data_IF_901999867400
#
_entry.id   IF_901999867400
#
_cell.length_a   1.000
_cell.length_b   1.000
_cell.length_c   1.000
_cell.angle_alpha   90.00
_cell.angle_beta   90.00
_cell.angle_gamma   90.00
#
_symmetry.space_group_name_H-M   'P 1'
#
loop_
_entity.id
_entity.type
_entity.pdbx_description
1 polymer ?
#
# COMPACT_ATOMS: atom_id res chain seq x y z
N UNK A 1 9.70 -7.60 -8.01
CA UNK A 1 9.34 -6.86 -6.62
C UNK A 1 7.54 -6.36 -7.15
N UNK A 2 6.68 -6.96 -6.30
CA UNK A 2 5.61 -7.37 -6.77
C UNK A 2 5.10 -5.91 -7.35
N UNK A 3 5.15 -4.85 -6.85
CA UNK A 3 4.63 -3.45 -7.57
C UNK A 3 5.27 -3.74 -9.23
N UNK A 4 6.34 -3.34 -9.40
CA UNK A 4 6.89 -3.94 -10.78
C UNK A 4 6.63 -4.84 -11.72
N UNK A 5 6.34 -6.01 -10.91
CA UNK A 5 5.78 -6.89 -11.83
C UNK A 5 4.10 -6.59 -12.20
N UNK A 6 3.20 -5.46 -11.34
CA UNK A 6 2.24 -5.46 -11.75
C UNK A 6 2.29 -3.65 -12.55
N UNK A 7 2.94 -3.06 -12.43
CA UNK A 7 3.11 -2.12 -13.49
C UNK A 7 3.00 -2.08 -14.81
N UNK A 8 1.99 -2.19 -15.10
CA UNK A 8 2.29 -2.34 -16.79
C UNK A 8 1.25 -3.45 -16.84
N UNK A 9 0.89 -4.26 -16.39
CA UNK A 9 0.10 -5.55 -16.31
C UNK A 9 -0.77 -5.32 -16.97
N UNK A 10 -1.63 -6.45 -17.63
CA UNK A 10 -2.19 -6.25 -18.60
C UNK A 10 -3.89 -6.57 -17.99
N UNK A 11 -3.84 -7.29 -16.83
CA UNK A 11 -5.04 -7.91 -16.21
C UNK A 11 -5.02 -7.13 -14.82
N UNK A 12 -4.10 -5.90 -15.02
CA UNK A 12 -3.96 -4.46 -13.07
C UNK A 12 -5.09 -4.79 -13.01
N UNK A 13 -6.53 -5.11 -11.64
CA UNK A 13 -7.55 -4.94 -11.13
C UNK A 13 -7.38 -3.63 -10.55
N UNK A 14 -8.36 -2.92 -11.02
CA UNK A 14 -8.36 -0.99 -10.50
C UNK A 14 -9.78 -1.26 -9.86
N UNK A 15 -10.15 -0.87 -8.70
CA UNK A 15 -11.04 -0.64 -8.50
C UNK A 15 -11.00 0.96 -7.72
N UNK A 16 -12.47 1.69 -7.45
CA UNK A 16 -12.91 2.94 -7.03
C UNK A 16 -13.34 3.43 -5.51
N UNK A 17 -12.59 3.42 -4.96
CA UNK A 17 -12.79 3.67 -3.28
C UNK A 17 -14.41 4.63 -3.38
N UNK A 18 -14.60 5.01 -1.93
CA UNK A 18 -15.84 5.69 -2.24
C UNK A 18 -15.82 7.42 -1.84
N UNK A 19 -14.12 7.88 -1.71
CA UNK A 19 -13.58 8.82 -2.11
C UNK A 19 -13.33 9.36 -3.47
N UNK A 20 -13.57 8.03 -4.77
CA UNK A 20 -13.32 8.70 -5.92
C UNK A 20 -11.78 8.55 -6.38
N UNK A 21 -11.46 7.76 -5.69
CA UNK A 21 -9.81 7.48 -5.82
C UNK A 21 -9.45 5.70 -6.01
N UNK A 22 -8.70 5.79 -7.22
CA UNK A 22 -8.41 4.29 -7.67
C UNK A 22 -7.53 3.84 -6.28
N UNK A 23 -7.81 2.53 -6.08
CA UNK A 23 -7.18 1.43 -5.62
C UNK A 23 -6.37 0.12 -6.81
N UNK A 24 -5.28 -0.31 -6.49
CA UNK A 24 -5.52 -1.71 -7.38
C UNK A 24 -5.42 -2.73 -6.73
N UNK A 25 -5.20 -3.77 -7.29
CA UNK A 25 -4.78 -5.01 -6.70
C UNK A 25 -2.96 -5.18 -6.21
N UNK A 26 -2.53 -4.78 -6.92
CA UNK A 26 -1.22 -4.32 -6.53
C UNK A 26 -1.13 -3.37 -5.29
N UNK A 27 -1.91 -2.75 -4.81
CA UNK A 27 -1.87 -1.77 -3.39
C UNK A 27 -1.99 -2.79 -2.55
N UNK A 28 -3.09 -3.47 -2.53
CA UNK A 28 -3.86 -4.73 -1.54
C UNK A 28 -2.70 -5.62 -1.42
N UNK A 29 -2.23 -6.30 -2.47
CA UNK A 29 -1.45 -7.45 -1.80
C UNK A 29 0.37 -6.58 -1.41
N UNK A 30 0.44 -5.92 -1.78
CA UNK A 30 1.66 -4.98 -1.36
C UNK A 30 1.06 -4.30 0.03
N UNK A 31 0.19 -4.27 0.39
CA UNK A 31 0.14 -4.31 1.54
C UNK A 31 -0.08 -5.15 2.88
N UNK A 32 -0.69 -6.42 2.11
CA UNK A 32 -1.01 -7.28 2.93
C UNK A 32 0.44 -8.08 3.11
N UNK A 33 1.84 -7.79 2.21
CA UNK A 33 3.12 -8.82 2.10
C UNK A 33 3.49 -8.17 3.18
N UNK A 34 3.43 -6.53 3.11
CA UNK A 34 4.18 -5.52 4.01
C UNK A 34 3.33 -6.07 5.52
N UNK A 35 2.34 -5.85 5.73
CA UNK A 35 1.84 -6.43 7.28
C UNK A 35 2.04 -7.54 7.49
N UNK A 36 2.14 -8.33 6.85
CA UNK A 36 2.86 -10.01 7.06
C UNK A 36 4.39 -10.02 7.35
N UNK A 37 4.88 -9.39 6.69
CA UNK A 37 6.79 -9.17 7.28
C UNK A 37 6.72 -8.34 8.77
N UNK A 38 5.69 -7.17 9.02
CA UNK A 38 5.96 -6.28 9.72
C UNK A 38 5.74 -6.96 10.84
N UNK A 39 4.71 -8.07 10.58
CA UNK A 39 3.97 -9.28 12.20
C UNK A 39 5.10 -10.41 12.44
N UNK A 40 5.64 -10.92 11.49
CA UNK A 40 7.14 -11.77 11.41
C UNK A 40 8.47 -11.04 12.54
N UNK A 41 8.24 -9.69 11.70
CA UNK A 41 9.91 -8.90 12.82
C UNK A 41 9.34 -7.90 13.76
N UNK A 42 8.10 -7.74 13.98
CA UNK A 42 8.19 -6.55 14.82
C UNK A 42 6.63 -6.70 15.14
N UNK A 43 6.08 -7.95 16.04
CA UNK A 43 4.83 -8.62 16.26
C UNK A 43 4.40 -7.37 17.23
N UNK A 44 4.52 -6.60 17.88
CA UNK A 44 3.89 -5.42 18.61
C UNK A 44 4.19 -4.32 18.08
N UNK A 45 4.32 -3.87 16.88
CA UNK A 45 4.61 -2.64 16.61
C UNK A 45 3.39 -2.70 16.03
N UNK A 46 2.22 -1.70 15.72
CA UNK A 46 0.74 -1.40 14.91
C UNK A 46 1.04 -0.99 13.25
N UNK A 47 0.30 -1.60 13.11
CA UNK A 47 0.35 -0.99 10.98
C UNK A 47 -0.70 0.06 10.77
N UNK A 48 -0.72 1.11 10.35
CA UNK A 48 -1.66 2.11 9.99
C UNK A 48 -1.29 1.90 8.64
N UNK A 49 -2.22 1.37 7.81
CA UNK A 49 -2.52 1.39 6.11
C UNK A 49 -3.28 2.33 5.62
N UNK A 50 -2.52 2.64 4.19
CA UNK A 50 -3.61 3.41 3.13
C UNK A 50 -5.46 2.61 3.10
N UNK A 51 -4.87 1.01 2.63
CA UNK A 51 -5.68 0.72 2.32
C UNK A 51 -6.96 -0.41 3.17
N UNK A 52 -6.02 -1.06 4.47
CA UNK A 52 -6.28 -1.60 5.44
C UNK A 52 -7.32 -0.85 6.87
N UNK A 53 -6.10 -0.01 6.71
CA UNK A 53 -6.38 0.91 7.89
C UNK A 53 -5.87 0.72 8.99
N UNK A 54 -6.35 0.98 10.00
CA UNK A 54 -6.01 0.57 11.46
C UNK A 54 -6.06 2.07 12.12
N UNK A 55 -6.03 1.36 13.42
CA UNK A 55 -5.79 2.37 14.39
C UNK A 55 -4.98 3.62 14.50
N UNK A 56 -4.94 4.52 14.60
CA UNK A 56 -3.94 5.75 14.73
C UNK A 56 -3.42 5.91 16.24
N UNK A 57 -2.25 5.03 16.30
CA UNK A 57 -1.62 5.68 17.78
C UNK A 57 -0.54 6.90 17.34
N UNK A 58 -0.55 7.52 18.67
CA UNK A 58 0.24 8.52 18.48
C UNK A 58 1.07 9.17 19.69
N UNK A 59 1.45 7.98 20.35
CA UNK A 59 2.04 8.09 21.83
C UNK A 59 3.04 6.53 21.87
N UNK A 60 2.83 5.83 21.03
CA UNK A 60 3.87 4.88 20.65
C UNK A 60 4.28 4.92 19.39
N UNK A 61 5.71 3.39 18.78
CA UNK A 61 5.71 3.40 17.76
C UNK A 61 4.32 2.74 16.97
N UNK A 62 4.53 3.26 15.62
CA UNK A 62 4.25 2.74 14.90
C UNK A 62 3.92 2.75 13.39
N UNK A 63 4.05 1.65 12.76
CA UNK A 63 4.48 1.46 11.16
C UNK A 63 3.06 2.23 10.00
N UNK A 64 3.66 3.20 9.50
CA UNK A 64 2.60 3.78 8.41
C UNK A 64 2.99 3.69 7.51
N UNK A 65 1.92 3.08 6.49
CA UNK A 65 2.13 2.59 4.92
C UNK A 65 1.45 2.81 3.51
N UNK A 66 1.78 3.41 2.54
CA UNK A 66 1.00 3.80 1.41
C UNK A 66 1.87 2.75 0.48
N UNK A 67 1.15 1.79 0.26
CA UNK A 67 1.54 0.78 -1.11
C UNK A 67 2.30 1.29 -2.26
N UNK A 68 1.19 2.12 -2.46
CA UNK A 68 1.48 2.62 -4.13
C UNK A 68 0.81 4.11 -4.37
N UNK A 69 2.03 5.42 -3.56
CA UNK A 69 1.47 6.80 -3.55
C UNK A 69 1.74 7.19 -5.42
N UNK A 70 0.84 7.94 -5.63
CA UNK A 70 0.41 8.16 -6.97
C UNK A 70 -0.08 6.76 -7.69
N UNK A 71 -1.24 6.43 -7.26
CA UNK A 71 -1.79 4.99 -8.14
C UNK A 71 -2.92 5.42 -9.38
N UNK A 72 -2.76 6.87 -9.33
CA UNK A 72 -3.32 7.44 -10.66
C UNK A 72 -2.30 6.82 -11.57
N UNK A 73 -1.03 7.81 -11.80
CA UNK A 73 0.57 7.78 -12.71
C UNK A 73 0.37 5.79 -12.50
N UNK A 74 0.39 5.40 -11.53
CA UNK A 74 0.38 3.73 -11.74
C UNK A 74 -0.41 3.18 -12.64
N UNK A 75 -1.85 3.64 -12.75
CA UNK A 75 -2.83 2.73 -13.37
C UNK A 75 -2.48 3.73 -14.95
N UNK A 76 -1.77 4.26 -14.94
CA UNK A 76 -1.89 4.89 -16.54
C UNK A 76 -0.55 4.83 -16.82
N UNK A 77 0.38 3.95 -16.23
CA UNK A 77 1.69 3.42 -16.85
C UNK A 77 2.62 4.68 -16.66
N UNK A 78 1.95 5.85 -16.14
CA UNK A 78 3.22 7.08 -15.79
C UNK A 78 4.41 6.47 -14.45
N UNK A 79 5.73 6.82 -14.90
CA UNK A 79 6.70 6.09 -13.84
C UNK A 79 7.08 7.16 -12.49
N UNK A 80 6.08 8.26 -11.91
CA UNK A 80 5.73 8.35 -11.22
C UNK A 80 5.16 8.36 -10.06
N UNK A 81 5.39 7.04 -9.25
CA UNK A 81 5.37 6.20 -7.95
C UNK A 81 5.93 5.62 -7.11
N UNK A 82 5.48 5.47 -5.83
CA UNK A 82 6.58 5.05 -5.22
C UNK A 82 5.88 4.34 -3.95
N UNK A 83 6.71 3.43 -3.13
CA UNK A 83 6.00 3.09 -1.67
C UNK A 83 6.28 3.91 -0.68
N UNK A 84 5.16 4.31 0.10
CA UNK A 84 6.03 5.11 1.23
C UNK A 84 5.94 4.23 2.47
N UNK A 85 7.15 3.78 3.12
CA UNK A 85 6.98 3.12 4.70
C UNK A 85 7.82 4.32 5.54
N UNK A 86 7.15 4.76 6.46
CA UNK A 86 7.70 4.97 7.52
C UNK A 86 7.45 4.32 9.10
N UNK A 87 7.78 4.75 10.21
CA UNK A 87 7.73 4.42 11.70
C UNK A 87 7.80 5.86 13.09
#
# INVERSE_FOLDING_TARGET
>A
ALTMERFGASDLRVETKPDMTPATDADLNTERLLRARLAEHRPDDPVFGEEFGGSKEFSSRQWVIDPIDGTKNFVRGVPVWCTLIAL
#
